data_IF_678004974301
#
_entry.id   IF_678004974301
#
_cell.length_a   1.000
_cell.length_b   1.000
_cell.length_c   1.000
_cell.angle_alpha   90.00
_cell.angle_beta   90.00
_cell.angle_gamma   90.00
#
_symmetry.space_group_name_H-M   'P 1'
#
loop_
_entity.id
_entity.type
_entity.pdbx_description
1 polymer ?
#
# COMPACT_ATOMS: atom_id res chain seq x y z
N UNK A 1 13.99 0.59 -10.15
CA UNK A 1 13.66 -0.81 -11.11
C UNK A 1 13.44 -2.14 -9.83
N UNK A 2 14.21 -1.91 -8.37
CA UNK A 2 13.90 -3.16 -8.07
C UNK A 2 12.60 -3.32 -7.11
N UNK A 3 12.17 -1.73 -6.70
CA UNK A 3 11.38 -1.48 -5.76
C UNK A 3 9.64 -1.81 -5.76
N UNK A 4 9.18 -2.47 -7.37
CA UNK A 4 8.20 -2.15 -7.71
C UNK A 4 7.75 -4.27 -7.34
N UNK A 5 8.85 -4.69 -7.45
CA UNK A 5 8.39 -6.38 -7.51
C UNK A 5 8.18 -6.97 -6.13
N UNK A 6 8.53 -6.64 -5.22
CA UNK A 6 8.85 -6.41 -3.77
C UNK A 6 7.15 -6.54 -2.83
N UNK A 7 6.98 -5.22 -3.44
CA UNK A 7 5.01 -4.67 -2.44
C UNK A 7 4.38 -5.51 -3.02
N UNK A 8 4.56 -5.90 -4.63
CA UNK A 8 2.93 -6.83 -5.22
C UNK A 8 3.32 -7.83 -4.47
N UNK A 9 4.21 -8.60 -3.92
CA UNK A 9 5.03 -10.10 -3.70
C UNK A 9 4.17 -9.55 -1.59
N UNK A 10 4.53 -9.04 -1.03
CA UNK A 10 4.22 -8.86 0.02
C UNK A 10 2.48 -8.45 -0.03
N UNK A 11 2.03 -7.59 -1.11
CA UNK A 11 0.56 -7.68 -0.81
C UNK A 11 0.01 -9.07 -1.38
N UNK A 12 0.35 -9.57 -1.82
CA UNK A 12 -0.02 -11.20 -2.44
C UNK A 12 0.22 -11.72 -1.32
N UNK A 13 1.16 -12.14 -0.46
CA UNK A 13 1.33 -13.16 0.41
C UNK A 13 0.14 -12.40 1.57
N UNK A 14 0.16 -10.92 1.97
CA UNK A 14 -0.68 -10.64 2.96
C UNK A 14 -2.34 -10.89 2.61
N UNK A 15 -2.31 -11.11 0.94
CA UNK A 15 -3.89 -11.56 0.66
C UNK A 15 -4.79 -13.24 1.00
N UNK A 16 -3.10 -13.83 0.83
CA UNK A 16 -3.51 -15.37 1.15
C UNK A 16 -3.83 -15.94 2.52
N UNK A 17 -2.60 -14.69 3.19
CA UNK A 17 -3.08 -15.06 4.71
C UNK A 17 -4.13 -13.93 5.71
N UNK A 18 -4.64 -12.98 4.92
CA UNK A 18 -5.69 -12.07 5.87
C UNK A 18 -6.72 -12.84 5.90
N UNK A 19 -7.46 -12.85 7.49
CA UNK A 19 -9.19 -12.69 7.53
C UNK A 19 -9.57 -11.66 7.37
N UNK A 20 -10.75 -11.30 7.12
CA UNK A 20 -11.56 -10.63 6.75
C UNK A 20 -11.12 -8.92 7.45
N UNK A 21 -11.00 -8.07 7.06
CA UNK A 21 -10.71 -6.91 8.00
C UNK A 21 -9.60 -6.55 8.83
N UNK A 22 -8.49 -7.57 8.70
CA UNK A 22 -7.39 -7.51 9.29
C UNK A 22 -6.68 -6.49 8.11
N UNK A 23 -5.37 -5.59 9.14
CA UNK A 23 -4.69 -4.43 8.50
C UNK A 23 -3.01 -4.93 8.12
N UNK A 24 -2.79 -4.82 6.77
CA UNK A 24 -1.59 -5.31 6.19
C UNK A 24 -0.77 -4.46 6.66
N UNK A 25 0.42 -4.21 7.34
CA UNK A 25 1.36 -3.04 7.15
C UNK A 25 2.56 -3.37 6.20
N UNK A 26 3.08 -2.63 5.48
CA UNK A 26 4.22 -2.71 4.39
C UNK A 26 5.32 -1.69 4.72
N UNK A 27 6.13 -2.58 5.23
CA UNK A 27 7.70 -1.29 5.22
C UNK A 27 8.57 -1.47 3.96
N UNK A 28 8.74 -0.01 3.77
CA UNK A 28 9.31 0.13 2.57
C UNK A 28 10.69 1.23 3.02
N UNK A 29 11.76 1.15 2.99
CA UNK A 29 12.99 1.98 2.72
C UNK A 29 12.85 2.78 1.51
N UNK A 30 12.03 2.92 0.35
CA UNK A 30 11.97 3.45 -0.87
C UNK A 30 10.61 3.95 -0.90
N UNK A 31 10.33 4.93 -1.65
CA UNK A 31 9.43 6.10 -2.20
C UNK A 31 8.29 5.49 -2.88
N UNK A 32 7.38 5.32 -2.48
CA UNK A 32 5.70 4.94 -3.30
C UNK A 32 6.15 5.81 -4.52
N UNK A 33 6.37 5.71 -5.87
CA UNK A 33 5.82 6.26 -6.54
C UNK A 33 4.14 6.06 -7.27
N UNK A 34 3.63 7.18 -7.91
CA UNK A 34 2.69 7.32 -8.31
C UNK A 34 1.93 5.59 -8.77
N UNK A 35 1.93 4.85 -9.19
CA UNK A 35 1.57 3.78 -10.17
C UNK A 35 1.69 2.74 -8.85
N UNK A 36 2.49 2.80 -8.16
CA UNK A 36 2.46 1.74 -6.87
C UNK A 36 1.12 2.34 -6.09
N UNK A 37 1.21 3.76 -5.77
CA UNK A 37 0.52 4.11 -5.02
C UNK A 37 -1.53 3.96 -5.63
N UNK A 38 -1.70 3.78 -6.99
CA UNK A 38 -2.77 3.50 -7.39
C UNK A 38 -3.25 1.96 -7.65
N UNK A 39 -1.86 1.38 -7.60
CA UNK A 39 -2.16 -0.21 -7.63
C UNK A 39 -2.34 -0.81 -6.08
N UNK A 40 -2.13 0.05 -4.47
CA UNK A 40 -2.67 -0.52 -3.17
C UNK A 40 -3.64 0.17 -3.20
N UNK A 41 -4.16 1.51 -3.63
CA UNK A 41 -5.66 1.79 -3.29
C UNK A 41 -6.91 1.15 -4.15
N UNK A 42 -6.38 0.27 -5.51
CA UNK A 42 -7.39 -0.48 -5.77
C UNK A 42 -7.26 -1.88 -5.23
N UNK A 43 -5.98 -2.80 -4.96
CA UNK A 43 -5.67 -3.57 -3.97
C UNK A 43 -6.86 -3.39 -2.34
N UNK A 44 -6.53 -2.21 -1.95
CA UNK A 44 -7.48 -2.09 -0.73
C UNK A 44 -9.24 -2.19 -0.52
N UNK A 45 -9.59 -1.64 -2.06
CA UNK A 45 -11.16 -1.78 -2.48
C UNK A 45 -11.27 -3.41 -2.92
N UNK A 46 -10.61 -4.06 -3.47
CA UNK A 46 -10.93 -5.29 -4.11
C UNK A 46 -10.88 -6.44 -2.86
N UNK A 47 -9.80 -6.32 -2.11
CA UNK A 47 -9.47 -7.16 -0.75
C UNK A 47 -10.59 -6.60 0.40
N UNK A 48 -10.88 -5.29 0.44
CA UNK A 48 -11.78 -4.90 1.63
C UNK A 48 -10.82 -4.79 2.83
N UNK A 49 -9.73 -4.72 2.68
CA UNK A 49 -8.49 -4.74 3.47
C UNK A 49 -8.02 -3.22 4.11
N UNK A 50 -7.74 -2.86 4.92
CA UNK A 50 -7.20 -1.46 5.05
C UNK A 50 -4.88 -1.40 5.23
N UNK A 51 -4.72 -1.30 4.17
CA UNK A 51 -3.55 -1.57 3.90
C UNK A 51 -2.61 -0.15 4.81
N UNK A 52 -1.47 -0.59 5.47
CA UNK A 52 -0.17 0.61 6.02
C UNK A 52 0.72 0.57 4.86
N UNK A 53 1.22 1.55 4.36
CA UNK A 53 2.48 1.48 3.94
C UNK A 53 3.79 2.38 4.56
N UNK A 54 4.79 1.91 4.86
CA UNK A 54 5.81 2.86 5.35
C UNK A 54 6.34 3.60 4.38
N UNK A 55 6.91 4.62 3.98
CA UNK A 55 8.10 5.10 2.85
C UNK A 55 8.71 6.10 3.47
N UNK A 56 9.86 6.43 3.64
CA UNK A 56 10.62 7.52 3.88
C UNK A 56 9.99 8.49 4.76
N UNK A 57 9.85 7.43 5.75
CA UNK A 57 9.75 8.23 7.53
C UNK A 57 7.65 8.68 7.22
N UNK A 58 6.89 8.39 6.27
CA UNK A 58 5.54 8.85 6.06
C UNK A 58 5.02 7.47 6.04
N UNK A 59 3.46 7.59 6.84
CA UNK A 59 2.60 6.35 6.63
C UNK A 59 1.44 7.01 5.52
N UNK A 60 1.35 5.49 4.72
CA UNK A 60 0.05 5.84 3.82
C UNK A 60 -0.94 4.89 4.32
N UNK A 61 -2.33 5.42 4.62
CA UNK A 61 -3.50 4.72 5.19
C UNK A 61 -4.51 4.52 3.77
N UNK A 62 -4.17 3.46 3.36
CA UNK A 62 -4.95 2.58 1.77
C UNK A 62 -6.35 1.93 2.41
N UNK A 63 -7.52 2.26 2.13
CA UNK A 63 -8.39 2.08 2.48
C UNK A 63 -9.97 2.20 1.60
N UNK A 64 -10.51 1.54 0.84
CA UNK A 64 -11.45 1.77 -0.01
C UNK A 64 -11.23 2.72 -0.89
N UNK A 65 -9.81 2.27 -2.10
CA UNK A 65 -9.31 3.23 -2.89
C UNK A 65 -9.20 5.05 -2.58
N UNK A 66 -8.97 4.83 -1.15
CA UNK A 66 -8.60 6.18 -0.90
C UNK A 66 -6.78 5.84 0.21
N UNK A 67 -6.21 6.84 -0.24
CA UNK A 67 -5.24 6.73 0.79
C UNK A 67 -5.18 8.42 1.51
N UNK A 68 -4.47 7.94 3.07
CA UNK A 68 -4.41 9.18 3.42
C UNK A 68 -3.74 10.18 3.12
N UNK A 69 -3.00 10.16 2.11
CA UNK A 69 -2.11 11.49 1.98
C UNK A 69 -2.63 12.48 0.62
N UNK A 70 -4.01 12.18 0.25
CA UNK A 70 -5.20 12.89 -0.52
C UNK A 70 -4.00 12.59 -2.03
N UNK A 71 -3.28 11.59 -2.42
CA UNK A 71 -2.85 11.57 -4.06
C UNK A 71 -1.62 12.81 -3.98
N UNK A 72 -1.32 13.01 -2.64
CA UNK A 72 0.19 14.25 -2.55
C UNK A 72 1.37 13.22 -2.85
N UNK A 73 0.90 12.18 -2.81
CA UNK A 73 2.79 10.82 -2.92
C UNK A 73 4.04 11.79 -3.27
N UNK A 74 4.22 12.51 -3.93
CA UNK A 74 5.36 13.55 -4.70
C UNK A 74 5.50 14.51 -3.71
N UNK A 75 5.20 15.01 -3.11
CA UNK A 75 5.21 16.58 -2.89
C UNK A 75 5.83 16.67 -1.05
N UNK A 76 6.38 15.63 -0.67
CA UNK A 76 7.74 16.19 0.52
C UNK A 76 8.22 14.49 0.60
#
# INVERSE_FOLDING_TARGET
MLSFHSERLVIAFGLVSNVEGSTITIMKNLRVYGDCHSVIKLLSKIVGCKIVVRDFGRFHHFKNDICSCSDYWQHY
#
